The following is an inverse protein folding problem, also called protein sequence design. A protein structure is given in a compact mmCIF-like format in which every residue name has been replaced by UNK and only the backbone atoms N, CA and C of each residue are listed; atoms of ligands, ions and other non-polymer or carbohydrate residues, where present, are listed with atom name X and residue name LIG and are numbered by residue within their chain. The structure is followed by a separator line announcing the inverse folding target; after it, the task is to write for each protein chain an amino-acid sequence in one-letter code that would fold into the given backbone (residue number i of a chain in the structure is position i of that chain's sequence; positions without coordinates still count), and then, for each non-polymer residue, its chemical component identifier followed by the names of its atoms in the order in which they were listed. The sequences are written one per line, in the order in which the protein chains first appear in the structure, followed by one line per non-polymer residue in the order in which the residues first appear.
data_IF_364932438943
#
_entry.id   IF_364932438943
#
_cell.length_a   1.000
_cell.length_b   1.000
_cell.length_c   1.000
_cell.angle_alpha   90.00
_cell.angle_beta   90.00
_cell.angle_gamma   90.00
#
_symmetry.space_group_name_H-M   'P 1'
#
loop_
_entity.id
_entity.type
_entity.pdbx_description
1 polymer ?
#
# COMPACT_ATOMS: atom_id res chain seq x y z
N UNK A 1 53.20 12.33 17.25
CA UNK A 1 52.77 13.63 16.19
C UNK A 1 50.81 13.27 16.42
N UNK A 2 50.49 14.78 16.87
CA UNK A 2 49.31 15.04 17.51
C UNK A 2 48.60 14.53 16.16
N UNK A 3 47.15 14.30 16.92
CA UNK A 3 45.80 14.56 16.45
C UNK A 3 45.07 14.71 17.61
N UNK A 4 44.38 16.13 18.10
CA UNK A 4 43.43 16.31 18.90
C UNK A 4 42.25 15.96 18.59
N UNK A 5 41.03 15.18 18.76
CA UNK A 5 40.05 15.24 18.57
C UNK A 5 39.03 15.89 19.65
N UNK A 6 38.35 16.92 19.57
CA UNK A 6 37.26 18.14 20.47
C UNK A 6 36.11 17.88 21.00
N UNK A 7 35.97 16.88 21.98
CA UNK A 7 34.74 16.93 22.60
C UNK A 7 34.02 18.38 23.14
N UNK A 8 32.89 18.59 22.49
CA UNK A 8 32.02 19.72 22.46
C UNK A 8 31.07 19.60 23.94
N UNK A 9 31.22 20.71 24.91
CA UNK A 9 30.29 20.26 25.48
C UNK A 9 28.63 21.11 25.64
N UNK A 10 27.70 20.57 25.85
CA UNK A 10 26.82 21.23 25.50
C UNK A 10 26.28 22.97 26.64
N UNK A 11 25.87 24.43 26.40
CA UNK A 11 26.00 25.03 26.31
C UNK A 11 24.19 25.15 27.49
N UNK A 12 24.45 25.17 28.84
CA UNK A 12 23.20 25.56 30.17
C UNK A 12 22.93 26.88 29.47
N UNK A 13 21.66 27.41 28.96
CA UNK A 13 20.94 28.23 29.70
C UNK A 13 19.90 28.27 30.03
N UNK A 14 19.65 29.01 31.00
CA UNK A 14 18.33 29.41 32.01
C UNK A 14 17.40 30.80 32.18
N UNK A 15 16.68 30.71 32.01
CA UNK A 15 15.83 31.95 32.30
C UNK A 15 14.30 31.37 32.04
N UNK A 16 13.76 31.23 32.82
CA UNK A 16 12.99 32.24 33.97
C UNK A 16 11.80 32.88 33.65
N UNK A 17 10.49 32.65 33.83
CA UNK A 17 8.91 33.12 34.72
C UNK A 17 7.97 32.28 35.16
N UNK A 18 8.06 32.22 36.33
CA UNK A 18 6.88 32.33 37.05
C UNK A 18 5.59 31.87 37.04
N UNK A 19 5.03 31.23 38.03
CA UNK A 19 3.96 31.39 38.84
C UNK A 19 3.99 30.81 40.23
N UNK A 20 3.70 31.18 41.18
CA UNK A 20 3.38 30.53 42.46
C UNK A 20 1.87 30.19 42.85
N UNK A 21 1.79 29.63 43.54
CA UNK A 21 1.46 29.76 45.24
C UNK A 21 1.22 28.29 45.35
N UNK A 22 1.39 27.59 46.69
CA UNK A 22 0.82 26.98 47.78
C UNK A 22 1.79 26.48 48.61
N UNK A 23 1.75 26.70 50.47
CA UNK A 23 2.25 26.22 51.28
C UNK A 23 2.18 25.20 51.61
N UNK A 24 3.11 24.78 52.50
CA UNK A 24 2.64 23.88 53.51
C UNK A 24 3.79 22.78 53.63
N UNK A 25 4.72 23.63 55.06
CA UNK A 25 5.19 23.18 56.19
C UNK A 25 5.35 21.78 56.64
N UNK A 26 6.76 21.08 57.07
CA UNK A 26 7.36 21.21 57.72
C UNK A 26 8.42 20.12 58.54
N UNK A 27 10.06 20.46 58.32
CA UNK A 27 10.93 19.88 58.99
C UNK A 27 10.93 18.10 58.87
N UNK A 28 12.05 17.33 58.75
CA UNK A 28 12.88 16.68 59.75
C UNK A 28 14.21 16.65 58.74
N UNK A 29 15.45 16.87 59.22
CA UNK A 29 16.79 16.80 58.80
C UNK A 29 17.43 14.98 59.18
N UNK A 30 18.18 14.86 58.14
CA UNK A 30 19.55 14.39 58.85
C UNK A 30 20.06 13.41 57.70
N UNK A 31 21.57 13.27 57.18
CA UNK A 31 22.44 12.83 56.33
C UNK A 31 22.40 11.23 55.92
N UNK A 32 22.68 10.81 54.86
CA UNK A 32 23.90 9.90 54.79
C UNK A 32 24.09 10.05 53.50
N UNK A 33 25.31 10.05 53.26
CA UNK A 33 26.08 9.71 51.67
C UNK A 33 26.32 8.12 51.00
N UNK A 34 26.01 7.56 49.82
CA UNK A 34 26.52 6.54 49.42
C UNK A 34 26.39 6.29 47.84
N UNK A 35 26.98 7.11 47.20
CA UNK A 35 27.40 6.99 45.62
C UNK A 35 27.43 5.31 45.40
N UNK A 36 26.57 4.77 45.23
CA UNK A 36 26.74 3.49 44.18
C UNK A 36 27.25 3.81 42.66
N UNK A 37 28.18 4.07 42.22
CA UNK A 37 28.54 3.80 40.48
C UNK A 37 28.20 2.71 39.90
N UNK A 38 26.81 3.24 39.53
CA UNK A 38 26.57 1.71 38.51
C UNK A 38 27.55 2.02 36.91
N UNK A 39 28.55 1.05 37.22
CA UNK A 39 29.44 0.80 35.88
C UNK A 39 28.35 0.04 34.99
N UNK A 40 28.02 0.58 34.21
CA UNK A 40 27.05 0.25 33.24
C UNK A 40 28.20 -0.09 32.38
N UNK A 41 28.93 -1.42 32.47
CA UNK A 41 29.62 -1.65 31.42
C UNK A 41 28.76 -2.12 29.97
N UNK A 42 29.32 -1.05 29.12
CA UNK A 42 28.31 -1.33 27.31
C UNK A 42 29.24 -2.99 27.24
N UNK A 43 28.38 -3.90 27.52
CA UNK A 43 28.10 -5.12 26.87
C UNK A 43 28.14 -4.73 25.46
N UNK A 44 29.68 -5.22 25.02
CA UNK A 44 29.45 -5.35 22.84
C UNK A 44 27.71 -6.17 22.90
N UNK A 45 26.87 -5.80 22.50
CA UNK A 45 25.98 -6.69 21.67
C UNK A 45 26.74 -7.77 20.39
N UNK A 46 27.20 -8.43 20.90
CA UNK A 46 27.21 -9.48 20.07
C UNK A 46 26.36 -9.48 18.77
N UNK A 47 26.93 -8.47 17.98
CA UNK A 47 25.55 -8.89 16.92
C UNK A 47 25.74 -9.66 16.07
N UNK A 48 24.52 -10.52 16.37
CA UNK A 48 23.98 -12.12 15.55
C UNK A 48 25.04 -11.89 14.00
N UNK A 49 26.08 -12.74 13.32
CA UNK A 49 26.30 -12.61 12.70
C UNK A 49 25.81 -12.04 11.11
N UNK A 50 26.03 -11.13 10.82
CA UNK A 50 24.08 -10.69 9.62
C UNK A 50 24.79 -11.71 8.24
N UNK A 51 25.53 -13.09 8.66
CA UNK A 51 26.09 -13.95 7.59
C UNK A 51 24.63 -14.65 7.11
N UNK A 52 23.41 -14.99 7.53
CA UNK A 52 22.35 -15.42 7.02
C UNK A 52 21.29 -14.43 6.69
N UNK A 53 21.43 -13.14 6.14
CA UNK A 53 20.46 -12.34 5.99
C UNK A 53 20.20 -12.13 4.55
N UNK A 54 19.69 -12.30 3.55
CA UNK A 54 19.42 -12.14 1.79
C UNK A 54 18.46 -10.62 1.68
N UNK A 55 19.35 -9.63 1.14
CA UNK A 55 18.54 -8.33 0.98
C UNK A 55 16.99 -8.37 -0.04
N UNK A 56 15.85 -8.33 0.36
CA UNK A 56 15.08 -8.98 -0.74
C UNK A 56 14.05 -7.82 -1.24
N UNK A 57 13.79 -7.58 -2.79
CA UNK A 57 13.04 -6.71 -2.89
C UNK A 57 11.75 -6.22 -2.21
N UNK A 58 10.70 -5.49 -1.78
CA UNK A 58 10.12 -5.08 -1.21
C UNK A 58 9.04 -5.23 -1.76
N UNK A 59 8.67 -4.96 -3.17
CA UNK A 59 7.52 -4.65 -3.90
C UNK A 59 6.33 -6.28 -4.11
N UNK A 60 7.41 -7.42 -4.25
CA UNK A 60 6.75 -8.79 -4.48
C UNK A 60 5.97 -8.72 -2.87
N UNK A 61 6.95 -8.43 -1.67
CA UNK A 61 6.48 -8.56 -0.61
C UNK A 61 4.90 -7.67 -0.09
N UNK A 62 5.21 -6.71 -0.59
CA UNK A 62 4.22 -5.81 -0.13
C UNK A 62 2.86 -6.17 -0.90
N UNK A 63 2.42 -6.38 -2.29
CA UNK A 63 1.44 -7.14 -3.21
C UNK A 63 1.28 -8.05 -3.04
N UNK A 64 1.56 -8.86 -2.17
CA UNK A 64 1.19 -9.94 -2.11
C UNK A 64 0.62 -10.38 -0.68
N UNK A 65 1.19 -9.01 0.17
CA UNK A 65 0.30 -8.99 1.05
C UNK A 65 -1.22 -7.96 1.25
N UNK A 66 -1.19 -6.81 0.66
CA UNK A 66 -2.16 -6.39 -0.01
C UNK A 66 -3.08 -6.66 -1.02
N UNK A 67 -2.38 -7.75 -2.20
CA UNK A 67 -3.69 -8.59 -2.63
C UNK A 67 -4.69 -9.71 -2.14
N UNK A 68 -3.51 -9.93 -1.00
CA UNK A 68 -4.67 -10.85 0.01
C UNK A 68 -6.17 -9.89 0.51
N UNK A 69 -5.78 -8.74 1.05
CA UNK A 69 -6.90 -8.04 1.67
C UNK A 69 -8.39 -7.91 0.49
N UNK A 70 -7.95 -7.89 -0.65
CA UNK A 70 -8.97 -7.84 -1.65
C UNK A 70 -10.22 -8.65 -1.57
N UNK A 71 -11.79 -7.99 -2.16
CA UNK A 71 -12.88 -8.83 -1.76
C UNK A 71 -12.65 -9.73 -3.02
N UNK A 72 -13.49 -10.99 -2.47
CA UNK A 72 -13.58 -11.90 -3.36
C UNK A 72 -14.86 -12.53 -3.44
N UNK A 73 -15.80 -12.32 -4.62
CA UNK A 73 -16.91 -12.47 -4.67
C UNK A 73 -17.71 -13.14 -6.04
N UNK A 74 -18.46 -13.77 -5.84
CA UNK A 74 -18.90 -14.92 -6.89
C UNK A 74 -19.41 -14.23 -7.94
N UNK A 75 -18.78 -14.78 -9.19
CA UNK A 75 -19.44 -14.64 -10.37
C UNK A 75 -21.16 -14.53 -10.49
N UNK A 76 -21.62 -14.00 -11.10
CA UNK A 76 -21.37 -12.97 -12.36
C UNK A 76 -21.55 -11.15 -11.58
N UNK A 77 -21.87 -11.30 -10.37
CA UNK A 77 -22.23 -10.16 -9.24
C UNK A 77 -20.71 -9.37 -9.04
N UNK A 78 -19.60 -10.21 -9.16
CA UNK A 78 -18.62 -9.61 -8.35
C UNK A 78 -18.13 -8.26 -8.25
N UNK A 79 -18.15 -7.69 -9.46
CA UNK A 79 -17.48 -6.50 -9.81
C UNK A 79 -18.65 -5.61 -9.53
N UNK A 80 -20.35 -5.68 -9.37
CA UNK A 80 -20.85 -4.85 -8.82
C UNK A 80 -20.99 -5.16 -7.07
N UNK A 81 -20.41 -6.15 -6.30
CA UNK A 81 -20.46 -6.69 -4.93
C UNK A 81 -19.35 -5.68 -4.61
N UNK A 82 -18.11 -5.75 -4.98
CA UNK A 82 -16.85 -4.84 -5.15
C UNK A 82 -16.94 -3.28 -4.77
N UNK A 83 -18.26 -2.57 -5.92
CA UNK A 83 -18.38 -1.62 -6.00
C UNK A 83 -19.54 -0.86 -4.84
N UNK A 84 -19.90 -1.52 -4.46
CA UNK A 84 -20.84 -1.27 -3.32
C UNK A 84 -20.46 -1.30 -1.96
N UNK A 85 -19.01 -2.32 -1.71
CA UNK A 85 -18.14 -2.72 -0.78
C UNK A 85 -17.23 -1.44 -0.66
N UNK A 86 -16.90 -0.70 -2.18
CA UNK A 86 -16.03 0.43 -2.38
C UNK A 86 -16.80 2.18 -1.97
N UNK A 87 -18.46 1.67 -2.66
CA UNK A 87 -19.08 3.24 -2.10
C UNK A 87 -19.78 2.94 -0.50
N UNK A 88 -19.23 2.26 0.49
CA UNK A 88 -19.65 2.17 1.89
C UNK A 88 -18.28 2.28 2.06
N UNK A 89 -17.18 1.97 1.99
CA UNK A 89 -15.68 2.37 2.21
C UNK A 89 -15.90 3.83 2.47
N UNK A 90 -16.02 4.55 0.97
CA UNK A 90 -16.13 6.43 0.58
C UNK A 90 -17.26 6.72 1.56
N UNK A 91 -18.01 6.26 2.28
CA UNK A 91 -19.49 7.30 2.55
C UNK A 91 -20.41 7.49 1.70
N UNK A 92 -20.16 6.87 0.51
CA UNK A 92 -21.03 7.34 -0.55
C UNK A 92 -22.59 6.50 -0.86
N UNK A 93 -22.45 5.62 -0.15
CA UNK A 93 -23.54 4.64 0.20
C UNK A 93 -23.71 4.42 2.25
N UNK A 94 -24.56 3.82 2.41
CA UNK A 94 -25.11 3.54 3.65
C UNK A 94 -25.67 1.77 3.32
N UNK A 95 -25.62 0.97 4.46
CA UNK A 95 -25.87 -0.26 4.56
C UNK A 95 -27.44 -0.23 3.64
N UNK A 96 -28.49 -0.07 4.69
CA UNK A 96 -29.31 0.12 3.77
C UNK A 96 -29.66 0.79 2.55
N UNK A 97 -28.98 1.65 2.15
CA UNK A 97 -29.14 1.72 0.50
C UNK A 97 -28.41 0.43 -0.05
N UNK A 98 -27.14 0.01 0.14
CA UNK A 98 -26.41 -1.19 -0.47
C UNK A 98 -27.38 -2.77 -0.53
N UNK A 99 -28.41 -2.75 0.78
CA UNK A 99 -29.27 -4.26 1.00
C UNK A 99 -30.44 -3.65 0.21
N UNK A 100 -30.92 -2.44 0.00
CA UNK A 100 -32.35 -2.00 -0.98
C UNK A 100 -31.53 -2.54 -2.50
N UNK A 101 -30.29 -2.15 -2.86
CA UNK A 101 -30.05 -2.84 -4.34
C UNK A 101 -29.78 -3.76 -4.15
N UNK A 102 -29.19 -4.58 -3.79
CA UNK A 102 -29.03 -6.13 -3.83
C UNK A 102 -30.30 -6.58 -3.83
N UNK A 103 -31.20 -6.61 -3.22
CA UNK A 103 -32.55 -6.77 -3.00
C UNK A 103 -33.68 -6.74 -4.46
N UNK A 104 -33.21 -5.23 -5.08
CA UNK A 104 -33.89 -4.68 -6.61
C UNK A 104 -33.64 -5.57 -7.78
N UNK A 105 -32.07 -6.55 -7.12
CA UNK A 105 -31.51 -7.33 -8.33
C UNK A 105 -31.36 -8.53 -7.99
N UNK A 106 -32.24 -8.60 -7.26
CA UNK A 106 -32.86 -10.18 -6.53
C UNK A 106 -31.64 -11.08 -5.79
N UNK A 107 -30.69 -9.99 -5.46
CA UNK A 107 -29.89 -10.98 -4.38
C UNK A 107 -30.17 -10.62 -2.65
N UNK A 108 -30.79 -11.44 -2.25
CA UNK A 108 -30.80 -11.34 -0.92
C UNK A 108 -29.85 -11.66 -0.19
N UNK A 109 -29.33 -10.36 0.88
CA UNK A 109 -28.27 -10.53 1.49
C UNK A 109 -28.62 -11.32 2.77
N UNK A 110 -29.21 -12.10 3.09
CA UNK A 110 -29.96 -12.74 4.10
C UNK A 110 -29.32 -14.36 3.59
N UNK A 111 -29.21 -14.62 2.51
CA UNK A 111 -29.15 -15.89 1.71
C UNK A 111 -27.30 -16.13 1.52
N UNK A 112 -26.90 -14.98 1.00
CA UNK A 112 -25.27 -14.78 0.77
C UNK A 112 -24.44 -16.10 1.58
N UNK A 113 -23.12 -16.48 1.02
CA UNK A 113 -22.57 -17.56 1.50
C UNK A 113 -21.84 -16.87 2.62
N UNK A 114 -21.54 -17.11 3.81
CA UNK A 114 -20.48 -16.47 4.64
C UNK A 114 -18.82 -16.63 4.92
N UNK A 115 -18.43 -15.55 3.96
CA UNK A 115 -17.41 -15.35 3.62
C UNK A 115 -16.64 -14.24 4.12
N UNK A 116 -15.42 -14.00 4.12
CA UNK A 116 -15.04 -12.34 4.93
C UNK A 116 -15.75 -11.29 3.89
N UNK A 117 -15.61 -11.62 2.80
CA UNK A 117 -15.90 -10.58 1.46
C UNK A 117 -17.39 -9.60 2.15
N UNK A 118 -18.26 -11.35 2.24
CA UNK A 118 -19.85 -10.71 2.53
C UNK A 118 -19.87 -10.33 3.61
N UNK A 119 -19.46 -10.65 4.95
CA UNK A 119 -19.03 -9.97 5.94
C UNK A 119 -18.91 -8.60 5.62
N UNK A 120 -17.21 -8.19 5.21
CA UNK A 120 -17.45 -7.05 5.14
C UNK A 120 -18.20 -6.28 4.55
N UNK A 121 -19.07 -6.83 3.88
CA UNK A 121 -20.15 -6.36 2.63
C UNK A 121 -21.51 -5.53 3.47
N UNK A 122 -21.87 -6.53 4.78
CA UNK A 122 -23.23 -6.56 5.56
C UNK A 122 -23.09 -6.07 6.98
N UNK A 123 -21.85 -6.01 7.71
CA UNK A 123 -21.86 -5.71 8.70
C UNK A 123 -21.23 -4.29 9.34
N UNK A 124 -20.98 -3.34 8.46
CA UNK A 124 -20.45 -1.92 8.59
C UNK A 124 -19.24 -1.52 8.97
N UNK A 125 -18.04 -2.63 8.62
CA UNK A 125 -16.95 -2.55 9.26
C UNK A 125 -16.41 -1.44 8.22
N UNK A 126 -16.57 -0.13 8.52
CA UNK A 126 -15.78 0.84 7.78
C UNK A 126 -14.11 0.51 7.59
N UNK A 127 -13.71 0.24 8.40
CA UNK A 127 -11.87 0.24 8.33
C UNK A 127 -11.64 -0.71 7.75
N UNK A 128 -12.54 -2.24 8.22
CA UNK A 128 -11.95 -3.28 7.11
C UNK A 128 -12.66 -3.33 5.17
N UNK A 129 -13.49 -2.73 5.04
CA UNK A 129 -14.25 -1.90 4.02
C UNK A 129 -13.69 -1.15 3.06
N UNK A 130 -12.56 -0.29 3.72
CA UNK A 130 -11.73 0.83 3.22
C UNK A 130 -10.20 0.07 2.74
N UNK A 131 -9.81 -1.15 4.04
CA UNK A 131 -8.72 -1.64 3.10
C UNK A 131 -9.55 -2.47 2.42
N UNK A 132 -9.93 -3.12 2.30
CA UNK A 132 -10.80 -4.41 1.34
C UNK A 132 -10.90 -3.61 -0.30
N UNK A 133 -11.30 -2.23 -0.37
CA UNK A 133 -11.53 -1.21 -1.07
C UNK A 133 -10.00 -0.69 -1.91
N UNK A 134 -9.54 -0.40 -1.15
CA UNK A 134 -8.25 -0.01 -1.15
C UNK A 134 -7.20 -0.81 -1.84
N UNK A 135 -7.11 -2.21 -1.25
CA UNK A 135 -6.49 -3.18 -2.06
C UNK A 135 -6.74 -3.74 -3.57
N UNK A 136 -8.35 -3.67 -3.51
CA UNK A 136 -8.90 -3.71 -4.94
C UNK A 136 -8.45 -2.73 -6.24
N UNK A 137 -8.28 -1.52 -5.38
CA UNK A 137 -7.76 -0.23 -6.72
C UNK A 137 -6.31 0.00 -6.63
N UNK A 138 -5.89 -0.91 -5.93
CA UNK A 138 -4.07 -0.93 -5.88
C UNK A 138 -3.91 -2.08 -6.81
N UNK A 139 -5.15 -3.42 -6.84
CA UNK A 139 -4.15 -4.74 -7.84
C UNK A 139 -5.21 -4.10 -9.34
N UNK A 140 -6.42 -3.41 -8.85
CA UNK A 140 -6.95 -2.94 -10.46
C UNK A 140 -6.15 -2.01 -11.21
N UNK A 141 -5.27 -1.42 -10.52
CA UNK A 141 -4.28 -0.32 -10.98
C UNK A 141 -3.29 -1.37 -12.09
N UNK A 142 -3.21 -2.69 -11.83
CA UNK A 142 -2.53 -3.89 -12.05
C UNK A 142 -2.61 -4.20 -13.17
N UNK A 143 -4.17 -4.33 -13.21
CA UNK A 143 -5.15 -4.83 -14.59
C UNK A 143 -5.32 -4.48 -15.48
N UNK A 144 -6.07 -4.90 -16.61
CA UNK A 144 -6.40 -4.04 -17.74
C UNK A 144 -7.75 -2.80 -17.64
N UNK A 145 -7.98 -2.63 -18.70
CA UNK A 145 -9.45 -1.86 -18.23
C UNK A 145 -10.35 -2.77 -18.62
N UNK A 146 -11.16 -3.26 -18.16
CA UNK A 146 -12.46 -3.95 -18.72
C UNK A 146 -12.77 -3.23 -19.56
N UNK A 147 -13.29 -4.31 -20.67
CA UNK A 147 -13.47 -3.48 -22.50
C UNK A 147 -15.37 -3.55 -21.94
N UNK A 148 -15.88 -4.14 -20.89
CA UNK A 148 -17.16 -4.05 -20.68
C UNK A 148 -17.75 -2.67 -20.53
N UNK A 149 -16.88 -1.70 -20.04
CA UNK A 149 -16.80 -0.68 -19.08
C UNK A 149 -16.72 0.64 -20.25
N UNK A 150 -15.88 0.32 -21.20
CA UNK A 150 -15.59 1.65 -21.96
C UNK A 150 -16.58 1.06 -23.53
N UNK A 151 -16.86 -0.17 -23.74
CA UNK A 151 -17.54 -0.56 -24.88
C UNK A 151 -19.35 0.11 -24.85
N UNK A 152 -19.47 0.63 -25.62
CA UNK A 152 -21.33 0.94 -26.26
C UNK A 152 -21.73 -0.14 -27.22
N UNK A 153 -22.68 -0.76 -27.17
CA UNK A 153 -23.32 -1.54 -28.37
C UNK A 153 -24.54 -0.23 -29.06
N UNK A 154 -24.01 0.23 -30.03
CA UNK A 154 -25.04 1.08 -31.45
C UNK A 154 -26.11 0.13 -31.85
N UNK A 155 -27.33 0.43 -31.33
CA UNK A 155 -28.51 -0.92 -31.83
C UNK A 155 -28.09 -0.35 -33.29
N UNK A 156 -29.00 -1.32 -34.02
CA UNK A 156 -28.90 -0.94 -35.84
C UNK A 156 -29.78 0.26 -35.41
N UNK A 157 -29.64 0.76 -36.14
CA UNK A 157 -31.25 2.00 -37.03
C UNK A 157 -32.21 0.98 -37.67
N UNK A 158 -33.27 1.33 -37.75
CA UNK A 158 -34.16 1.04 -38.13
C UNK A 158 -34.66 0.96 -39.82
N UNK A 159 -33.31 1.26 -40.20
CA UNK A 159 -33.07 1.78 -41.61
C UNK A 159 -31.88 1.15 -42.36
N UNK A 160 -30.86 0.54 -41.30
CA UNK A 160 -29.69 -0.37 -42.19
C UNK A 160 -29.50 -1.62 -41.73
N UNK A 161 -29.50 -2.65 -42.62
CA UNK A 161 -28.95 -3.81 -42.81
C UNK A 161 -27.44 -4.16 -41.78
N UNK A 162 -26.73 -3.07 -40.74
CA UNK A 162 -26.16 -3.01 -40.63
C UNK A 162 -26.41 -4.06 -39.23
N UNK A 163 -25.14 -4.98 -38.60
CA UNK A 163 -25.27 -5.96 -37.23
C UNK A 163 -24.81 -4.63 -36.12
N UNK A 164 -25.28 -5.23 -35.19
CA UNK A 164 -24.83 -4.32 -34.02
C UNK A 164 -23.25 -4.50 -33.76
N UNK A 165 -22.38 -3.10 -34.04
CA UNK A 165 -21.30 -3.00 -33.55
C UNK A 165 -21.11 -2.37 -32.22
N UNK A 166 -20.45 -3.49 -31.49
CA UNK A 166 -19.62 -2.82 -30.28
C UNK A 166 -18.48 -1.95 -30.32
N UNK A 167 -18.47 -0.40 -30.23
CA UNK A 167 -17.31 0.11 -30.26
C UNK A 167 -16.75 0.59 -28.89
N UNK A 168 -15.67 1.63 -29.19
CA UNK A 168 -15.26 1.77 -27.54
C UNK A 168 -15.44 3.03 -27.51
N UNK A 169 -16.27 3.87 -26.15
CA UNK A 169 -16.30 4.85 -25.91
C UNK A 169 -15.80 5.78 -25.99
N UNK A 170 -14.93 6.99 -26.33
CA UNK A 170 -13.58 7.82 -25.82
C UNK A 170 -13.80 8.23 -24.63
N UNK A 171 -14.71 8.99 -24.30
CA UNK A 171 -15.24 9.57 -22.94
C UNK A 171 -15.19 8.56 -21.78
N UNK A 172 -15.81 7.57 -21.80
CA UNK A 172 -15.15 6.45 -21.07
C UNK A 172 -13.79 5.85 -21.12
N UNK A 173 -13.48 5.55 -22.23
CA UNK A 173 -11.89 5.45 -21.81
C UNK A 173 -11.09 6.47 -21.75
N UNK A 174 -11.03 7.57 -21.55
CA UNK A 174 -10.34 8.42 -21.13
C UNK A 174 -10.33 8.46 -19.52
N UNK A 175 -11.71 8.51 -19.43
CA UNK A 175 -12.32 8.24 -18.14
C UNK A 175 -11.16 7.24 -16.75
N UNK A 176 -11.52 6.26 -17.13
CA UNK A 176 -11.29 4.89 -17.19
C UNK A 176 -9.30 5.35 -17.36
N UNK A 177 -9.11 5.13 -18.20
CA UNK A 177 -7.20 6.06 -18.24
C UNK A 177 -6.84 6.58 -17.05
N UNK A 178 -7.52 8.11 -16.48
CA UNK A 178 -7.86 8.94 -16.05
C UNK A 178 -7.64 8.40 -14.49
N UNK A 179 -8.40 7.50 -14.05
CA UNK A 179 -8.71 7.03 -12.81
C UNK A 179 -7.46 5.64 -12.62
N UNK A 180 -7.01 5.09 -13.67
CA UNK A 180 -5.79 3.86 -13.57
C UNK A 180 -4.70 5.00 -13.51
N UNK A 181 -4.70 5.55 -13.54
CA UNK A 181 -3.12 6.74 -13.69
C UNK A 181 -3.12 7.31 -12.36
N UNK A 182 -4.17 7.51 -11.91
CA UNK A 182 -4.14 8.11 -10.58
C UNK A 182 -4.15 6.63 -9.35
N UNK A 183 -5.08 5.46 -9.90
CA UNK A 183 -4.79 4.10 -8.69
C UNK A 183 -3.38 4.06 -9.00
N UNK A 184 -2.43 3.54 -9.79
CA UNK A 184 -1.10 3.36 -10.06
C UNK A 184 -0.07 4.58 -9.74
N UNK A 185 -0.45 6.00 -9.81
CA UNK A 185 0.53 6.57 -8.32
C UNK A 185 0.04 6.53 -7.40
N UNK A 186 -1.38 6.68 -6.66
CA UNK A 186 -1.59 6.28 -5.10
C UNK A 186 -1.43 5.16 -4.64
N UNK A 187 -1.08 3.70 -5.45
CA UNK A 187 -0.22 2.91 -5.09
C UNK A 187 1.26 2.63 -5.08
N UNK A 188 2.16 3.36 -5.74
CA UNK A 188 3.41 3.68 -6.16
C UNK A 188 3.80 4.25 -4.42
N UNK A 189 3.07 5.87 -4.44
CA UNK A 189 3.07 6.22 -3.22
C UNK A 189 3.26 5.83 -2.01
N UNK A 190 1.89 4.80 -1.64
CA UNK A 190 1.86 4.02 -0.58
C UNK A 190 2.68 3.07 -0.11
N UNK A 191 3.02 2.08 -1.58
CA UNK A 191 3.68 1.20 -1.33
C UNK A 191 5.61 1.73 -1.05
N UNK A 192 5.71 2.38 -1.80
CA UNK A 192 7.11 3.47 -1.45
C UNK A 192 7.21 3.47 0.20
N UNK A 193 6.14 4.25 0.71
CA UNK A 193 5.84 4.00 2.42
C UNK A 193 6.00 3.11 2.98
N UNK A 194 5.43 1.85 2.90
CA UNK A 194 5.36 0.68 3.51
C UNK A 194 6.44 0.18 3.34
N UNK A 195 7.32 0.55 2.17
CA UNK A 195 8.60 -0.19 1.44
C UNK A 195 9.91 0.51 2.66
N UNK A 196 9.40 1.95 3.17
CA UNK A 196 10.68 2.26 3.32
C UNK A 196 10.26 2.28 5.24
N UNK A 197 9.20 1.82 5.60
CA UNK A 197 8.86 1.60 7.03
C UNK A 197 9.20 -0.17 7.32
N UNK A 198 8.92 -0.69 6.37
CA UNK A 198 9.60 -2.29 6.82
C UNK A 198 11.18 -2.59 6.51
N UNK A 199 11.72 -1.80 6.07
CA UNK A 199 13.65 -1.38 5.79
C UNK A 199 13.53 -1.09 7.15
N UNK A 200 13.27 -0.55 8.03
CA UNK A 200 13.85 0.26 9.40
C UNK A 200 13.81 -1.23 10.34
N UNK A 201 13.01 -2.43 10.38
CA UNK A 201 13.39 -3.77 10.91
C UNK A 201 13.90 -4.98 10.41
N UNK A 202 14.87 -4.63 10.24
CA UNK A 202 15.84 -5.96 9.88
C UNK A 202 15.93 -7.58 10.69
N UNK A 203 16.15 -8.59 9.58
CA UNK A 203 15.95 -10.03 10.14
C UNK A 203 14.55 -10.37 10.56
N UNK A 204 13.47 -10.19 9.97
CA UNK A 204 12.04 -10.76 9.73
C UNK A 204 11.95 -11.36 8.82
N UNK A 205 11.66 -12.89 9.03
CA UNK A 205 11.19 -13.76 8.04
C UNK A 205 9.84 -13.30 6.91
N UNK A 206 10.06 -13.63 5.47
CA UNK A 206 9.11 -13.32 4.93
C UNK A 206 7.63 -13.12 5.26
N UNK A 207 7.46 -14.35 5.91
CA UNK A 207 6.00 -14.17 6.05
C UNK A 207 5.56 -13.30 7.44
N UNK A 208 6.20 -12.66 8.06
CA UNK A 208 6.12 -11.39 9.02
C UNK A 208 6.73 -10.23 8.88
N UNK A 209 7.30 -10.19 7.16
CA UNK A 209 6.99 -9.08 6.56
C UNK A 209 5.85 -8.58 6.33
N UNK A 210 5.23 -9.76 5.27
CA UNK A 210 4.37 -9.73 4.86
C UNK A 210 2.92 -9.54 5.92
N UNK A 211 2.70 -9.79 6.66
CA UNK A 211 2.27 -9.48 7.74
C UNK A 211 1.95 -8.20 8.29
N UNK A 212 3.56 -7.61 8.52
CA UNK A 212 3.61 -6.08 8.93
C UNK A 212 3.19 -5.21 7.63
N UNK A 213 3.44 -5.48 6.28
CA UNK A 213 2.40 -5.11 5.34
C UNK A 213 1.24 -4.70 5.26
N UNK A 214 1.16 -5.93 5.43
CA UNK A 214 -0.81 -6.06 5.87
C UNK A 214 -0.88 -4.72 6.80
N UNK A 215 -0.80 -5.16 7.71
CA UNK A 215 -1.19 -4.28 8.79
C UNK A 215 -0.83 -2.49 8.70
N UNK A 216 -0.07 -2.48 7.99
CA UNK A 216 0.79 -0.98 7.64
C UNK A 216 -0.44 -0.60 6.53
N UNK A 217 -0.78 -1.74 5.38
CA UNK A 217 -1.83 -0.97 4.27
C UNK A 217 -3.27 -0.75 4.94
N UNK A 218 -3.72 -1.60 5.83
CA UNK A 218 -5.04 -1.70 6.52
C UNK A 218 -5.09 -0.25 7.29
N UNK A 219 -4.08 -0.16 8.01
CA UNK A 219 -3.87 1.49 8.59
C UNK A 219 -3.95 2.72 7.59
N UNK A 220 -3.16 2.49 6.46
CA UNK A 220 -3.21 3.45 5.54
C UNK A 220 -4.64 3.69 4.13
N UNK A 221 -5.29 2.58 4.38
CA UNK A 221 -6.05 2.44 3.48
C UNK A 221 -6.79 3.78 3.37
N UNK A 222 -7.60 4.76 3.85
CA UNK A 222 -7.83 5.67 4.01
C UNK A 222 -7.40 6.91 3.54
N UNK A 223 -5.94 7.07 4.29
CA UNK A 223 -4.88 7.61 3.28
C UNK A 223 -5.23 7.39 1.73
N UNK A 224 -4.32 5.93 1.50
CA UNK A 224 -4.76 5.28 -0.02
C UNK A 224 -5.77 5.66 -0.72
N UNK A 225 -6.91 5.79 -0.26
CA UNK A 225 -8.15 5.81 -1.33
C UNK A 225 -8.48 8.05 -0.65
N UNK A 226 -7.93 8.61 -0.32
CA UNK A 226 -8.29 9.71 -0.46
C UNK A 226 -6.97 10.38 -1.66
N UNK A 227 -5.61 9.44 -1.52
CA UNK A 227 -4.81 9.80 -2.30
C UNK A 227 -4.70 9.47 -3.86
N UNK A 228 -5.81 8.75 -4.31
CA UNK A 228 -6.60 8.08 -5.01
C UNK A 228 -7.00 9.58 -6.16
N UNK A 229 -8.05 10.09 -5.19
CA UNK A 229 -8.58 11.51 -5.40
C UNK A 229 -7.83 12.09 -5.82
N UNK A 230 -7.06 12.39 -4.93
CA UNK A 230 -5.43 13.56 -5.02
C UNK A 230 -4.25 13.77 -6.06
N UNK A 231 -4.54 12.26 -6.77
CA UNK A 231 -3.87 11.90 -7.73
C UNK A 231 -4.57 12.14 -9.61
N UNK A 232 -5.84 11.75 -8.84
CA UNK A 232 -6.50 12.33 -10.27
C UNK A 232 -6.00 13.76 -11.37
N UNK A 233 -5.67 12.92 -12.71
CA UNK A 233 -4.87 13.89 -13.69
C UNK A 233 -6.06 15.42 -13.65
N UNK A 234 -5.57 16.58 -14.09
CA UNK A 234 -6.65 17.69 -14.52
C UNK A 234 -8.11 17.65 -15.64
N UNK A 235 -8.63 17.90 -15.98
CA UNK A 235 -9.26 17.69 -16.73
C UNK A 235 -8.37 17.46 -18.68
N UNK A 236 -7.77 18.73 -18.35
CA UNK A 236 -7.22 19.30 -19.93
C UNK A 236 -5.49 18.20 -20.18
N UNK A 237 -5.86 16.71 -19.27
CA UNK A 237 -4.86 15.96 -19.53
C UNK A 237 -5.52 14.80 -20.68
N UNK A 238 -4.96 14.54 -21.68
CA UNK A 238 -5.33 14.11 -22.56
C UNK A 238 -4.39 12.79 -22.74
N UNK A 239 -5.07 11.99 -23.61
CA UNK A 239 -4.11 9.99 -23.63
C UNK A 239 -3.78 10.01 -24.43
N UNK A 240 -2.93 9.02 -24.59
CA UNK A 240 -2.55 8.41 -25.85
C UNK A 240 -2.54 6.57 -25.70
N UNK A 241 -3.29 5.89 -26.10
CA UNK A 241 -3.46 4.54 -26.81
C UNK A 241 -2.43 4.24 -26.83
N UNK A 242 -1.59 2.86 -26.41
CA UNK A 242 -0.69 2.51 -26.90
C UNK A 242 -1.30 0.90 -27.43
N UNK A 243 -1.38 0.81 -26.39
CA UNK A 243 -2.15 -0.76 -26.41
C UNK A 243 -3.79 -1.20 -25.55
N UNK A 244 -4.60 -1.67 -26.03
CA UNK A 244 -6.16 -2.26 -25.18
C UNK A 244 -6.45 -3.48 -25.69
N UNK A 245 -6.38 -4.74 -24.79
CA UNK A 245 -5.87 -6.00 -25.00
C UNK A 245 -6.94 -6.08 -23.65
N UNK A 246 -8.02 -7.80 -23.68
CA UNK A 246 -8.13 -8.57 -22.66
C UNK A 246 -7.14 -8.29 -21.32
N UNK A 247 -6.18 -8.63 -21.29
CA UNK A 247 -4.99 -8.92 -20.69
C UNK A 247 -4.01 -7.80 -20.70
N UNK A 248 -4.13 -6.68 -21.42
CA UNK A 248 -2.50 -6.16 -21.71
C UNK A 248 -3.66 -4.40 -21.71
N UNK A 249 -2.99 -3.83 -21.16
CA UNK A 249 -3.38 -2.15 -21.44
C UNK A 249 -1.50 -0.82 -21.68
N UNK A 250 -1.49 -0.38 -22.68
CA UNK A 250 -0.50 0.51 -22.65
C UNK A 250 -0.99 1.62 -23.17
N UNK A 251 -0.69 2.67 -22.10
CA UNK A 251 -1.07 4.37 -22.96
C UNK A 251 0.15 5.25 -22.29
N UNK A 252 -0.04 6.40 -22.72
CA UNK A 252 0.65 7.55 -22.32
C UNK A 252 0.02 8.97 -22.21
N UNK A 253 0.37 9.75 -21.25
CA UNK A 253 -0.86 10.83 -21.02
C UNK A 253 0.36 11.99 -21.18
N UNK A 254 -0.72 13.27 -21.72
CA UNK A 254 0.22 14.45 -21.93
C UNK A 254 1.38 14.83 -21.02
N UNK A 255 0.83 15.01 -19.47
CA UNK A 255 1.81 15.15 -17.99
C UNK A 255 2.78 14.31 -17.94
N UNK A 256 3.01 13.73 -19.12
CA UNK A 256 4.17 12.74 -18.56
C UNK A 256 4.40 11.70 -18.71
N UNK A 257 3.40 10.94 -18.01
CA UNK A 257 3.20 9.36 -17.84
C UNK A 257 3.20 8.50 -18.96
N UNK A 258 3.86 6.85 -18.46
CA UNK A 258 3.83 6.19 -19.29
C UNK A 258 2.85 4.93 -18.19
N UNK A 259 1.84 4.38 -18.55
CA UNK A 259 1.68 3.39 -18.21
C UNK A 259 1.50 1.94 -18.89
N UNK A 260 2.06 0.76 -18.40
CA UNK A 260 2.02 -0.62 -18.89
C UNK A 260 1.51 -1.42 -17.75
N UNK A 261 0.69 -2.40 -18.73
CA UNK A 261 0.29 -3.46 -17.47
C UNK A 261 0.51 -4.54 -18.75
N UNK A 262 1.22 -5.78 -18.61
CA UNK A 262 1.02 -6.77 -19.29
C UNK A 262 1.25 -8.35 -18.59
N UNK A 263 0.85 -9.44 -19.36
CA UNK A 263 0.80 -10.79 -18.50
C UNK A 263 2.40 -10.89 -18.04
N UNK A 264 2.19 -11.33 -16.90
CA UNK A 264 4.03 -12.12 -16.31
C UNK A 264 4.56 -10.68 -16.05
N UNK A 265 4.53 -9.62 -16.55
CA UNK A 265 5.59 -8.10 -16.35
C UNK A 265 4.78 -7.20 -15.65
N UNK A 266 2.96 -7.36 -15.19
CA UNK A 266 2.27 -6.96 -14.22
C UNK A 266 2.68 -5.36 -15.12
N UNK A 267 2.11 -4.22 -13.71
CA UNK A 267 2.59 -3.10 -14.07
C UNK A 267 4.20 -2.50 -13.91
N UNK A 268 4.32 -1.37 -15.14
CA UNK A 268 5.23 -0.75 -15.09
C UNK A 268 4.44 0.92 -15.38
N UNK A 269 5.16 1.64 -14.14
CA UNK A 269 4.68 3.04 -14.83
C UNK A 269 5.54 3.90 -14.69
N UNK A 270 5.92 4.73 -15.61
CA UNK A 270 7.09 5.67 -15.66
C UNK A 270 6.18 7.07 -15.70
N UNK A 271 6.92 8.46 -14.85
CA UNK A 271 6.58 9.73 -14.79
C UNK A 271 7.56 10.79 -15.33
N UNK A 272 7.88 10.78 -16.81
CA UNK A 272 8.94 12.20 -17.09
C UNK A 272 10.45 11.25 -17.43
N UNK A 273 9.91 9.67 -17.76
CA UNK A 273 11.26 8.89 -17.74
C UNK A 273 11.46 7.73 -16.67
N UNK A 274 11.11 8.51 -15.60
CA UNK A 274 11.36 7.79 -14.33
C UNK A 274 10.66 6.54 -13.74
N UNK A 275 11.54 5.61 -13.75
CA UNK A 275 10.84 4.37 -13.49
C UNK A 275 9.66 4.20 -11.88
N UNK A 276 8.48 4.56 -11.88
CA UNK A 276 7.62 5.06 -10.56
C UNK A 276 7.27 3.84 -9.75
N UNK A 277 6.87 2.99 -10.61
CA UNK A 277 6.23 1.02 -10.22
C UNK A 277 6.74 0.11 -11.31
N UNK A 278 6.73 -0.81 -10.46
CA UNK A 278 7.82 -2.43 -11.35
C UNK A 278 9.08 -2.00 -11.42
N UNK A 279 9.13 -3.46 -11.57
CA UNK A 279 10.77 -3.38 -11.88
C UNK A 279 11.58 -3.56 -10.55
N UNK A 280 11.50 -3.62 -9.58
CA UNK A 280 11.48 -3.44 -8.08
C UNK A 280 11.54 -2.07 -7.32
N UNK A 281 11.07 -1.19 -8.26
CA UNK A 281 11.07 0.19 -7.70
C UNK A 281 9.80 0.90 -7.75
N UNK A 282 9.69 1.80 -6.94
CA UNK A 282 9.11 2.65 -6.17
C UNK A 282 9.11 3.72 -6.09
N UNK A 283 8.60 4.57 -6.90
CA UNK A 283 9.01 6.64 -7.06
C UNK A 283 10.37 6.26 -7.37
N UNK A 284 10.76 5.62 -8.15
CA UNK A 284 12.15 6.01 -8.81
C UNK A 284 13.51 4.88 -7.99
N UNK A 285 12.83 4.82 -6.69
CA UNK A 285 14.01 4.39 -5.84
C UNK A 285 13.92 2.63 -5.53
N UNK A 286 14.73 1.94 -5.55
CA UNK A 286 14.66 0.45 -4.92
C UNK A 286 14.43 0.59 -3.17
N UNK A 287 13.38 -0.46 -3.02
CA UNK A 287 13.56 -0.85 -1.56
C UNK A 287 14.06 -2.29 -1.32
N UNK A 288 14.53 -2.90 -0.37
CA UNK A 288 15.05 -4.11 0.12
C UNK A 288 14.70 -4.05 1.45
N UNK A 289 14.71 -5.04 1.98
CA UNK A 289 14.58 -5.67 3.25
C UNK A 289 15.67 -7.17 3.81
N UNK A 290 16.54 -6.92 4.38
CA UNK A 290 17.25 -7.69 5.11
C UNK A 290 16.41 -9.06 5.46
N UNK A 291 16.02 -9.80 5.17
CA UNK A 291 15.12 -11.14 5.54
C UNK A 291 15.86 -12.40 5.96
N UNK A 292 15.94 -12.89 6.98
CA UNK A 292 16.25 -14.15 7.65
C UNK A 292 15.54 -15.53 6.92
N UNK A 293 16.16 -15.42 5.78
CA UNK A 293 15.79 -16.43 4.70
C UNK A 293 16.12 -17.98 5.48
N UNK A 294 17.19 -18.16 5.60
CA UNK A 294 18.15 -19.37 6.17
C UNK A 294 17.87 -19.46 7.57
N UNK A 295 17.56 -21.15 7.66
CA UNK A 295 17.57 -21.20 9.09
C UNK A 295 18.70 -21.10 9.85
N UNK A 296 18.86 -21.18 10.96
CA UNK A 296 20.33 -21.01 11.81
C UNK A 296 21.28 -22.09 11.59
N UNK A 297 20.49 -23.55 11.27
CA UNK A 297 21.32 -24.51 10.99
C UNK A 297 22.19 -24.20 9.61
N UNK A 298 22.48 -22.80 9.20
CA UNK A 298 23.36 -23.30 7.89
C UNK A 298 24.77 -22.22 8.34
N UNK A 299 24.29 -21.64 9.56
CA UNK A 299 25.50 -20.86 9.89
C UNK A 299 26.56 -21.73 10.43
N UNK A 300 26.56 -22.92 10.54
CA UNK A 300 27.41 -24.09 10.86
C UNK A 300 27.95 -24.50 9.77
N UNK A 301 27.43 -24.24 8.89
CA UNK A 301 28.14 -24.93 7.21
C UNK A 301 28.95 -23.92 6.71
N UNK A 302 28.51 -22.67 7.09
CA UNK A 302 29.21 -21.16 7.19
C UNK A 302 30.47 -20.88 7.13
N UNK A 303 31.40 -21.46 8.89
CA UNK A 303 31.83 -21.35 9.72
C UNK A 303 33.48 -21.78 8.97
N UNK A 304 34.63 -21.14 8.37
CA UNK A 304 35.72 -21.55 8.06
C UNK A 304 36.30 -22.91 9.36
N UNK A 305 36.28 -23.65 9.06
CA UNK A 305 37.17 -24.59 9.79
C UNK A 305 38.63 -23.78 9.94
N UNK A 306 38.76 -24.18 11.43
CA UNK A 306 40.05 -23.52 11.85
C UNK A 306 40.82 -24.10 11.18
N UNK A 307 42.71 -23.39 10.84
CA UNK A 307 43.34 -24.12 10.47
C UNK A 307 44.01 -25.07 11.32
N UNK A 308 43.92 -26.29 11.41
CA UNK A 308 44.93 -26.97 12.24
C UNK A 308 46.73 -26.74 11.49
#
# INVERSE_FOLDING_TARGET
MDSQVRCKDPVHKTSSRRNELMKYKTFFSISLISSIGALYGCLPQDGVPNRNLVEMPVLPIIQESVFRLRPQFDEPNAKQMVGYMCALARGEATLEQISGSLLSVGIDPSKMPISRSTLLLLTGDRAGQAAACAAYIAFDAQSPVDLSDVAVTTSASDKSDSLPSTQIDDARLAQALRVKLASAHATADVFALIGAELSKNPGKSIAQYQEQANQLFVRLAPVFLERVKQQLPPPDVSYRLDRLEATALAFSSSNGARLNVSPGMGLTMRQNGVLWYGEGKLLGREYSVPVAYFPQSVSSLLAIPDKT
#
